data_IF_836749572604
#
_entry.id   IF_836749572604
#
_cell.length_a   1.000
_cell.length_b   1.000
_cell.length_c   1.000
_cell.angle_alpha   90.00
_cell.angle_beta   90.00
_cell.angle_gamma   90.00
#
_symmetry.space_group_name_H-M   'P 1'
#
loop_
_entity.id
_entity.type
_entity.pdbx_description
1 polymer ?
#
# COMPACT_ATOMS: atom_id res chain seq x y z
N UNK A 1 -16.67 11.95 -1.06
CA UNK A 1 -17.17 10.56 -1.16
C UNK A 1 -16.58 9.62 -0.66
N UNK A 2 -17.24 8.37 0.17
CA UNK A 2 -16.09 8.22 1.01
C UNK A 2 -15.17 7.26 0.38
N UNK A 3 -13.54 7.37 1.34
CA UNK A 3 -13.08 6.10 1.01
C UNK A 3 -13.84 4.66 1.56
N UNK A 4 -13.54 3.84 0.38
CA UNK A 4 -13.94 2.44 0.49
C UNK A 4 -13.84 2.11 1.83
N UNK A 5 -14.37 1.25 2.64
CA UNK A 5 -13.55 0.76 4.30
C UNK A 5 -13.13 -0.65 3.93
N UNK A 6 -11.36 -0.76 3.59
CA UNK A 6 -11.40 -2.27 3.42
C UNK A 6 -11.20 -2.84 4.64
N UNK A 7 -11.51 -2.22 5.48
CA UNK A 7 -11.20 -2.93 7.17
C UNK A 7 -12.17 -3.73 7.75
N UNK A 8 -13.70 -3.76 7.14
CA UNK A 8 -14.42 -4.18 7.20
C UNK A 8 -14.73 -5.50 6.19
N UNK A 9 -13.65 -5.23 5.09
CA UNK A 9 -13.75 -6.83 4.14
C UNK A 9 -13.27 -7.45 4.40
N UNK A 10 -14.17 -8.97 4.38
CA UNK A 10 -13.03 -10.19 4.73
C UNK A 10 -12.50 -10.58 3.34
N UNK A 11 -11.54 -10.58 3.14
CA UNK A 11 -11.28 -11.23 2.12
C UNK A 11 -10.53 -12.56 2.30
N UNK A 12 -10.33 -12.59 3.34
CA UNK A 12 -9.52 -14.34 3.79
C UNK A 12 -10.77 -15.26 3.80
N UNK A 13 -12.13 -14.66 4.37
CA UNK A 13 -13.24 -15.78 4.05
C UNK A 13 -14.10 -15.71 2.52
N UNK A 14 -14.24 -14.61 1.77
CA UNK A 14 -14.18 -14.45 -0.01
C UNK A 14 -13.16 -15.59 -0.54
N UNK A 15 -11.61 -15.41 -0.39
CA UNK A 15 -10.79 -16.64 -0.54
C UNK A 15 -11.33 -17.95 -0.60
N UNK A 16 -11.33 -18.27 1.14
CA UNK A 16 -11.81 -19.58 1.10
C UNK A 16 -13.26 -20.16 0.48
N UNK A 17 -13.64 -19.42 0.49
CA UNK A 17 -15.63 -19.52 -0.30
C UNK A 17 -14.82 -20.18 -1.77
N UNK A 18 -13.98 -18.78 -2.39
CA UNK A 18 -13.70 -19.05 -3.81
C UNK A 18 -13.16 -20.53 -4.17
N UNK A 19 -11.86 -21.08 -3.25
CA UNK A 19 -10.99 -22.17 -2.88
C UNK A 19 -11.77 -23.63 -2.62
N UNK A 20 -13.13 -23.31 -1.71
CA UNK A 20 -14.36 -24.78 -1.64
C UNK A 20 -15.03 -24.52 -2.69
N UNK A 21 -15.20 -23.61 -3.72
CA UNK A 21 -16.19 -24.12 -4.60
C UNK A 21 -15.08 -24.67 -6.08
N UNK A 22 -13.98 -23.95 -6.06
CA UNK A 22 -12.87 -24.98 -6.99
C UNK A 22 -12.67 -26.25 -6.35
N UNK A 23 -12.46 -26.72 -5.54
CA UNK A 23 -12.24 -27.88 -4.86
C UNK A 23 -13.67 -28.84 -4.78
N UNK A 24 -14.57 -27.96 -4.84
CA UNK A 24 -15.65 -28.99 -4.88
C UNK A 24 -16.27 -29.35 -6.28
N UNK A 25 -15.97 -28.65 -7.73
CA UNK A 25 -15.50 -28.86 -9.08
C UNK A 25 -14.67 -29.73 -9.32
N UNK A 26 -13.44 -29.70 -8.69
CA UNK A 26 -12.58 -30.90 -8.92
C UNK A 26 -13.07 -32.03 -8.10
N UNK A 27 -13.33 -32.22 -6.87
CA UNK A 27 -13.69 -33.44 -6.24
C UNK A 27 -14.64 -34.15 -7.53
N UNK A 28 -16.09 -33.20 -8.26
CA UNK A 28 -17.15 -33.99 -9.49
C UNK A 28 -16.47 -34.52 -10.56
N UNK A 29 -15.34 -34.18 -10.93
CA UNK A 29 -14.87 -34.57 -11.88
C UNK A 29 -13.78 -35.64 -11.68
N UNK A 30 -13.24 -35.97 -10.09
CA UNK A 30 -12.77 -37.02 -10.04
C UNK A 30 -11.02 -36.50 -10.25
N UNK A 31 -10.87 -34.93 -9.62
CA UNK A 31 -9.19 -34.56 -9.40
C UNK A 31 -9.01 -34.32 -8.32
N UNK A 32 -9.63 -34.19 -7.44
CA UNK A 32 -9.83 -33.62 -5.55
C UNK A 32 -10.53 -35.26 -4.84
N UNK A 33 -9.77 -35.67 -3.87
CA UNK A 33 -10.56 -36.58 -3.36
C UNK A 33 -10.19 -36.02 -1.58
N UNK A 34 -9.94 -35.18 -1.56
CA UNK A 34 -9.61 -34.92 -0.01
C UNK A 34 -10.59 -34.37 0.58
N UNK A 35 -10.36 -33.75 2.35
CA UNK A 35 -11.51 -33.03 2.83
C UNK A 35 -11.43 -31.45 3.03
N UNK A 36 -11.92 -30.51 2.59
CA UNK A 36 -11.48 -28.92 2.42
C UNK A 36 -12.21 -28.42 3.89
N UNK A 37 -11.53 -28.12 4.63
CA UNK A 37 -11.87 -27.17 6.00
C UNK A 37 -11.02 -26.32 5.98
N UNK A 38 -11.54 -24.94 5.97
CA UNK A 38 -10.91 -23.68 5.91
C UNK A 38 -10.97 -23.03 7.80
N UNK A 39 -10.22 -22.41 8.32
CA UNK A 39 -10.01 -21.48 9.27
C UNK A 39 -9.86 -20.02 9.08
N UNK A 40 -9.93 -19.04 9.02
CA UNK A 40 -9.96 -17.53 8.43
C UNK A 40 -9.45 -17.03 10.00
N UNK A 41 -8.98 -16.02 9.71
CA UNK A 41 -8.26 -15.13 10.96
C UNK A 41 -8.07 -13.60 10.59
N UNK A 42 -8.55 -12.74 11.43
CA UNK A 42 -8.19 -11.66 11.36
C UNK A 42 -6.97 -10.72 12.10
N UNK A 43 -6.22 -10.61 12.02
CA UNK A 43 -5.26 -9.94 12.94
C UNK A 43 -4.97 -8.14 12.78
N UNK A 44 -5.57 -7.69 12.92
CA UNK A 44 -5.53 -6.04 13.03
C UNK A 44 -5.33 -5.36 13.96
N UNK A 45 -6.80 -4.89 14.93
CA UNK A 45 -6.59 -4.31 16.01
C UNK A 45 -6.03 -4.60 17.32
N UNK A 46 -5.47 -5.45 17.65
CA UNK A 46 -4.64 -5.87 18.71
C UNK A 46 -3.29 -5.42 18.88
N UNK A 47 -2.77 -5.36 17.35
CA UNK A 47 -1.15 -4.90 16.96
C UNK A 47 -1.08 -3.13 17.07
N UNK A 48 -2.20 -2.68 17.25
CA UNK A 48 -1.96 -1.14 16.84
C UNK A 48 -1.94 -0.38 18.72
N UNK A 49 -2.35 -0.65 19.29
CA UNK A 49 -2.21 -0.17 21.03
C UNK A 49 -1.51 -1.45 21.74
N UNK A 50 -0.28 -1.97 21.17
CA UNK A 50 0.90 -2.96 22.08
C UNK A 50 1.57 -2.38 22.51
N UNK A 51 2.40 -2.70 23.30
CA UNK A 51 3.40 -2.13 23.96
C UNK A 51 4.15 -1.86 22.84
N UNK A 52 5.12 -0.87 22.59
CA UNK A 52 5.92 -0.78 21.99
C UNK A 52 7.52 -1.36 21.81
N UNK A 53 7.64 -2.02 20.38
CA UNK A 53 9.21 -2.32 20.76
C UNK A 53 10.27 -1.32 21.28
N UNK A 54 11.30 -2.09 21.53
CA UNK A 54 12.66 -1.16 22.34
C UNK A 54 12.88 -0.30 20.87
N UNK A 55 12.79 -0.95 19.77
CA UNK A 55 13.09 -0.26 18.40
C UNK A 55 12.18 1.24 18.56
N UNK A 56 10.71 0.91 18.37
CA UNK A 56 9.56 1.60 18.40
C UNK A 56 9.30 2.87 19.36
N UNK A 57 9.94 2.54 20.70
CA UNK A 57 10.07 3.70 21.98
C UNK A 57 11.68 4.70 21.21
N UNK A 58 12.79 4.16 21.19
CA UNK A 58 13.88 4.13 21.10
C UNK A 58 13.32 5.70 19.53
N UNK A 59 13.04 5.14 18.36
CA UNK A 59 12.38 6.02 17.30
C UNK A 59 11.88 6.72 17.21
N UNK A 60 10.87 7.15 18.62
CA UNK A 60 9.72 7.79 18.71
C UNK A 60 9.89 8.85 19.62
N UNK A 61 11.37 8.18 20.34
CA UNK A 61 11.81 9.86 21.13
C UNK A 61 12.66 10.28 20.69
N UNK A 62 13.67 10.05 19.43
CA UNK A 62 14.34 10.36 18.55
C UNK A 62 13.27 11.16 18.23
N UNK A 63 12.27 11.50 17.07
CA UNK A 63 11.15 11.80 16.45
C UNK A 63 11.00 12.97 17.25
N UNK A 64 10.58 13.06 18.35
CA UNK A 64 10.23 14.02 19.46
C UNK A 64 11.29 15.00 19.36
N UNK A 65 12.35 14.93 19.49
CA UNK A 65 13.30 15.86 19.67
C UNK A 65 13.21 17.25 18.17
N UNK A 66 12.86 16.79 17.50
CA UNK A 66 12.77 17.67 15.66
C UNK A 66 11.61 18.33 15.71
N UNK A 67 11.70 19.98 15.68
CA UNK A 67 10.19 20.59 15.06
C UNK A 67 10.22 21.34 13.96
N UNK A 68 8.98 21.41 13.55
CA UNK A 68 8.79 21.96 12.33
C UNK A 68 9.15 21.36 10.67
N UNK A 69 9.88 20.62 10.64
CA UNK A 69 9.86 19.63 9.51
C UNK A 69 9.71 17.94 9.42
N UNK A 70 9.32 17.73 8.29
CA UNK A 70 9.61 15.77 8.13
C UNK A 70 10.53 15.42 8.61
N UNK A 71 10.53 15.03 9.50
CA UNK A 71 11.69 14.18 10.60
C UNK A 71 12.27 13.00 9.79
N UNK A 72 14.09 12.96 9.21
CA UNK A 72 14.32 11.66 8.87
C UNK A 72 15.39 11.11 9.20
N UNK A 73 15.23 9.68 10.10
CA UNK A 73 16.32 9.00 10.44
C UNK A 73 17.14 8.25 9.79
N UNK A 74 18.61 7.99 9.83
CA UNK A 74 19.21 6.89 8.40
C UNK A 74 20.00 6.23 9.60
N UNK A 75 20.59 5.00 9.51
CA UNK A 75 21.18 4.15 10.27
C UNK A 75 20.64 3.14 11.50
N UNK A 76 19.00 2.82 10.61
CA UNK A 76 18.70 2.13 11.86
C UNK A 76 18.01 0.77 12.05
N UNK A 77 19.44 0.29 11.57
CA UNK A 77 20.34 -1.24 12.24
C UNK A 77 21.03 -1.26 12.91
N UNK A 78 21.86 0.37 12.80
CA UNK A 78 23.13 0.07 13.60
C UNK A 78 22.27 0.48 15.48
N UNK A 79 23.41 0.76 16.31
CA UNK A 79 23.07 1.19 17.23
C UNK A 79 22.33 2.37 17.84
N UNK A 80 21.13 2.67 18.38
CA UNK A 80 20.69 3.98 18.47
C UNK A 80 21.21 5.31 18.94
N UNK A 81 22.46 4.65 19.37
CA UNK A 81 23.53 5.91 19.45
C UNK A 81 24.21 6.25 18.16
N UNK A 82 24.18 5.79 17.13
CA UNK A 82 24.94 5.98 16.05
C UNK A 82 23.78 6.17 14.83
N UNK A 83 22.93 6.93 15.71
CA UNK A 83 21.61 7.22 14.31
C UNK A 83 22.01 8.21 13.91
N UNK A 84 21.48 9.19 12.86
CA UNK A 84 21.57 10.07 11.95
C UNK A 84 20.56 10.65 11.66
N UNK A 85 20.33 12.09 12.34
CA UNK A 85 19.04 12.79 12.25
C UNK A 85 19.06 13.87 11.39
N UNK A 86 18.05 14.19 10.65
CA UNK A 86 18.06 14.99 9.27
C UNK A 86 16.13 15.41 9.60
N UNK A 87 16.13 16.32 8.23
CA UNK A 87 14.60 16.31 7.76
C UNK A 87 14.84 16.96 6.29
N UNK A 88 13.46 16.29 5.68
CA UNK A 88 13.02 15.99 4.61
C UNK A 88 11.98 17.17 4.53
N UNK A 89 12.49 18.24 3.23
CA UNK A 89 11.40 19.07 2.84
C UNK A 89 10.24 18.11 2.41
N UNK A 90 8.86 18.40 2.61
CA UNK A 90 7.54 18.12 2.70
C UNK A 90 7.11 17.88 0.81
N UNK A 91 7.54 19.43 -0.02
CA UNK A 91 7.50 19.51 -1.26
C UNK A 91 8.28 18.23 -2.59
N UNK A 92 9.58 17.43 -1.67
CA UNK A 92 10.18 16.16 -2.37
C UNK A 92 9.62 15.07 -2.39
N UNK A 93 8.78 14.97 -1.34
CA UNK A 93 7.91 13.89 -1.16
C UNK A 93 6.26 13.72 -2.00
N UNK A 94 5.87 15.00 -2.69
CA UNK A 94 4.99 15.35 -3.04
C UNK A 94 4.70 15.06 -4.43
N UNK A 95 3.83 14.45 -5.24
CA UNK A 95 3.24 14.69 -6.65
C UNK A 95 2.03 15.38 -6.70
N UNK A 96 1.75 15.91 -8.18
CA UNK A 96 0.46 16.46 -8.33
C UNK A 96 -0.43 15.47 -9.14
N UNK A 97 -1.15 15.09 -8.78
CA UNK A 97 -2.32 13.91 -9.18
C UNK A 97 -3.51 14.44 -9.32
N UNK A 98 -3.97 14.58 -10.99
CA UNK A 98 -5.48 15.16 -11.59
C UNK A 98 -6.92 14.74 -10.44
N UNK A 99 -7.42 15.64 -10.08
CA UNK A 99 -8.29 15.21 -9.29
C UNK A 99 -9.63 14.13 -10.03
N UNK A 100 -9.83 13.30 -8.62
CA UNK A 100 -10.54 12.58 -8.69
C UNK A 100 -11.74 12.81 -10.13
N UNK A 101 -12.46 13.95 -9.82
CA UNK A 101 -13.40 14.08 -10.56
C UNK A 101 -13.54 14.00 -12.37
N UNK A 102 -11.96 13.87 -12.32
CA UNK A 102 -11.81 13.81 -14.32
C UNK A 102 -11.12 12.12 -14.53
N UNK A 103 -10.77 11.66 -13.39
CA UNK A 103 -10.14 10.01 -13.69
C UNK A 103 -10.80 9.14 -13.90
N UNK A 104 -10.79 8.27 -15.11
CA UNK A 104 -11.82 7.04 -15.51
C UNK A 104 -11.15 6.34 -15.33
N UNK A 105 -9.95 6.09 -14.12
CA UNK A 105 -9.69 4.86 -14.28
C UNK A 105 -10.52 3.96 -12.85
N UNK A 106 -11.12 4.68 -12.15
CA UNK A 106 -12.77 4.10 -10.78
C UNK A 106 -13.67 4.24 -11.77
N UNK A 107 -13.70 4.42 -13.16
CA UNK A 107 -15.03 4.64 -13.84
C UNK A 107 -14.62 3.17 -14.80
N UNK A 108 -13.34 3.23 -14.96
CA UNK A 108 -13.45 2.01 -16.17
C UNK A 108 -13.30 0.28 -15.83
N UNK A 109 -12.97 -0.08 -14.50
CA UNK A 109 -13.41 -1.34 -13.67
C UNK A 109 -15.00 -1.84 -14.70
N UNK A 110 -16.05 -0.88 -15.26
CA UNK A 110 -17.55 -1.22 -16.29
C UNK A 110 -17.06 -1.32 -17.43
N UNK A 111 -15.90 -1.48 -18.21
CA UNK A 111 -15.73 -1.71 -19.38
C UNK A 111 -14.40 -1.16 -19.72
N UNK A 112 -13.39 -2.67 -20.10
CA UNK A 112 -12.49 -2.67 -21.24
C UNK A 112 -12.63 -4.01 -21.62
N UNK A 113 -12.90 -4.26 -23.18
CA UNK A 113 -12.20 -5.20 -23.83
C UNK A 113 -11.37 -4.40 -24.54
N UNK A 114 -10.17 -4.51 -24.67
CA UNK A 114 -9.63 -4.66 -26.24
C UNK A 114 -8.11 -3.64 -26.13
N UNK A 115 -6.63 -4.08 -26.40
CA UNK A 115 -5.85 -3.74 -27.13
C UNK A 115 -4.73 -2.69 -26.76
N UNK A 116 -3.35 -3.10 -26.12
CA UNK A 116 -1.86 -2.70 -26.49
C UNK A 116 -1.45 -1.16 -26.32
N UNK A 117 -0.53 -1.25 -25.68
CA UNK A 117 1.09 -0.90 -25.84
C UNK A 117 1.13 0.46 -26.58
N UNK A 118 2.15 1.37 -25.98
CA UNK A 118 3.24 2.39 -26.73
C UNK A 118 3.39 2.72 -25.62
N UNK A 119 4.86 2.63 -25.71
CA UNK A 119 6.03 3.63 -24.41
C UNK A 119 6.27 4.87 -24.72
N UNK A 120 6.04 5.47 -23.94
CA UNK A 120 6.13 7.47 -24.24
C UNK A 120 7.36 8.14 -22.76
N UNK A 121 8.30 8.33 -23.02
CA UNK A 121 8.89 8.98 -22.12
C UNK A 121 8.22 10.79 -21.76
N UNK A 122 8.31 11.00 -21.05
CA UNK A 122 7.27 12.40 -20.82
C UNK A 122 7.92 12.71 -20.60
N UNK A 123 8.73 14.26 -21.26
CA UNK A 123 9.34 15.25 -21.26
C UNK A 123 8.56 16.55 -19.57
N UNK A 124 9.01 16.51 -18.90
CA UNK A 124 8.81 16.91 -17.22
C UNK A 124 8.42 18.59 -17.20
N UNK A 125 9.06 19.12 -18.28
CA UNK A 125 9.57 20.60 -18.14
C UNK A 125 8.69 21.63 -18.72
N UNK A 126 7.33 21.32 -19.16
CA UNK A 126 6.47 22.23 -20.04
C UNK A 126 4.73 22.04 -19.73
N UNK A 127 4.66 21.51 -18.83
CA UNK A 127 3.87 21.89 -18.11
C UNK A 127 3.29 22.64 -17.22
N UNK A 128 2.28 23.20 -17.51
CA UNK A 128 1.49 24.65 -16.84
C UNK A 128 0.17 23.74 -15.64
N UNK A 129 0.62 23.51 -14.51
CA UNK A 129 -0.94 23.17 -13.54
C UNK A 129 -1.89 23.60 -14.25
N UNK A 130 -2.70 22.64 -14.63
CA UNK A 130 -4.32 23.33 -14.44
C UNK A 130 -4.79 23.32 -13.70
N UNK A 131 -6.08 23.71 -13.43
CA UNK A 131 -7.17 24.48 -11.97
C UNK A 131 -7.19 22.80 -11.32
N UNK A 132 -7.06 21.33 -11.82
CA UNK A 132 -7.72 20.78 -11.23
C UNK A 132 -6.22 19.54 -10.46
N UNK A 133 -5.26 19.44 -10.62
CA UNK A 133 -4.24 18.71 -10.05
C UNK A 133 -4.29 19.45 -8.57
N UNK A 134 -4.10 17.76 -7.74
CA UNK A 134 -3.93 18.25 -6.39
C UNK A 134 -2.41 17.83 -5.96
N UNK A 135 -1.73 18.35 -5.30
CA UNK A 135 -0.67 17.77 -4.31
C UNK A 135 -0.88 16.78 -3.37
N UNK A 136 -0.21 15.59 -3.57
CA UNK A 136 -0.74 14.85 -2.66
C UNK A 136 1.23 13.63 -2.38
N UNK A 137 1.08 12.98 -1.05
CA UNK A 137 2.08 12.13 -0.85
C UNK A 137 1.55 10.73 -1.13
N UNK A 138 2.23 10.43 -2.37
CA UNK A 138 2.06 8.83 -2.20
C UNK A 138 2.23 7.79 -1.45
N UNK A 139 0.94 7.03 -0.87
CA UNK A 139 1.01 5.71 -0.93
C UNK A 139 2.58 4.94 -1.14
N UNK A 140 3.87 4.63 -0.02
CA UNK A 140 4.85 3.94 -0.14
C UNK A 140 4.52 2.53 -0.47
N UNK A 141 4.24 1.46 -1.67
CA UNK A 141 4.20 0.39 -2.31
C UNK A 141 5.20 -0.40 -2.13
N UNK A 142 4.92 -1.98 -1.90
CA UNK A 142 5.99 -2.52 -2.04
C UNK A 142 6.87 -2.95 -3.41
N UNK A 143 7.73 -2.90 -3.87
CA UNK A 143 9.10 -2.57 -4.66
C UNK A 143 9.00 -3.92 -5.25
N UNK A 144 9.03 -4.57 -6.16
CA UNK A 144 8.84 -6.17 -6.10
C UNK A 144 10.27 -6.42 -7.19
N UNK A 145 10.94 -5.47 -7.10
CA UNK A 145 12.63 -5.45 -7.31
C UNK A 145 13.31 -5.30 -6.43
N UNK A 146 12.85 -4.94 -5.08
CA UNK A 146 13.72 -4.86 -4.02
C UNK A 146 14.05 -5.80 -3.25
N UNK A 147 15.14 -5.79 -2.44
CA UNK A 147 15.40 -7.22 -1.59
C UNK A 147 14.83 -7.49 -0.56
N UNK A 148 13.75 -6.76 0.03
CA UNK A 148 12.40 -7.46 0.60
C UNK A 148 11.38 -8.49 -0.21
N UNK A 149 11.68 -8.32 -1.43
CA UNK A 149 10.16 -9.14 -2.09
C UNK A 149 11.25 -10.20 -2.79
N UNK A 150 12.26 -10.18 -2.84
CA UNK A 150 12.89 -11.19 -3.81
C UNK A 150 13.50 -12.07 -2.48
#
# INVERSE_FOLDING_TARGET
MGEIRFERLETEELLAQMVKEELEYRASIGRYSGKFQAVTHFFGYQGRSSMPSTFDANLAYAYGNLTGHCCSIRGLCGNPKEWHLGSVPFVSLMRLVPNVQDNPTLTAATHKTGTSAADGIVDRTSRTPSVTEQPVIPSSEVSLDGKAYR
#
